data_IF_810271228542
#
_entry.id   IF_810271228542
#
_cell.length_a   1.000
_cell.length_b   1.000
_cell.length_c   1.000
_cell.angle_alpha   90.00
_cell.angle_beta   90.00
_cell.angle_gamma   90.00
#
_symmetry.space_group_name_H-M   'P 1'
#
loop_
_entity.id
_entity.type
_entity.pdbx_description
1 polymer ?
#
# COMPACT_ATOMS: atom_id res chain seq x y z
N UNK A 1 1.55 -9.73 -37.86
CA UNK A 1 0.77 -10.27 -36.62
C UNK A 1 1.63 -11.30 -35.75
N UNK A 2 1.78 -10.52 -34.91
CA UNK A 2 2.53 -11.02 -33.36
C UNK A 2 1.94 -11.07 -32.33
N UNK A 3 1.13 -12.48 -31.75
CA UNK A 3 0.49 -11.95 -30.78
C UNK A 3 1.22 -11.62 -29.86
N UNK A 4 0.66 -10.73 -29.01
CA UNK A 4 1.34 -10.09 -27.61
C UNK A 4 0.60 -11.42 -26.07
N UNK A 5 1.58 -11.98 -25.91
CA UNK A 5 1.39 -13.48 -25.20
C UNK A 5 1.97 -12.98 -23.81
N UNK A 6 2.58 -11.63 -23.86
CA UNK A 6 3.95 -11.61 -22.26
C UNK A 6 2.40 -11.04 -21.33
N UNK A 7 1.30 -10.43 -21.23
CA UNK A 7 0.10 -9.62 -20.89
C UNK A 7 -0.52 -10.07 -19.70
N UNK A 8 -0.62 -11.34 -19.46
CA UNK A 8 -1.60 -12.02 -19.12
C UNK A 8 -1.45 -12.46 -17.91
N UNK A 9 0.06 -12.13 -17.14
CA UNK A 9 0.26 -12.98 -16.00
C UNK A 9 0.71 -12.35 -14.62
N UNK A 10 0.29 -10.79 -15.11
CA UNK A 10 0.73 -10.13 -13.88
C UNK A 10 -0.75 -9.96 -13.22
N UNK A 11 -2.00 -10.47 -13.01
CA UNK A 11 -3.39 -10.95 -13.10
C UNK A 11 -3.84 -11.45 -12.26
N UNK A 12 -3.15 -12.88 -11.91
CA UNK A 12 -4.04 -13.94 -10.66
C UNK A 12 -3.46 -14.18 -9.49
N UNK A 13 -2.82 -12.87 -8.77
CA UNK A 13 -2.37 -13.40 -7.48
C UNK A 13 -3.52 -12.61 -6.84
N UNK A 14 -4.45 -11.72 -6.99
CA UNK A 14 -5.39 -10.94 -5.82
C UNK A 14 -6.60 -11.78 -5.63
N UNK A 15 -7.03 -12.88 -6.33
CA UNK A 15 -8.56 -13.24 -6.84
C UNK A 15 -8.70 -14.40 -5.30
N UNK A 16 -7.86 -14.97 -5.32
CA UNK A 16 -7.82 -16.44 -4.41
C UNK A 16 -6.97 -16.54 -3.17
N UNK A 17 -7.75 -16.09 -1.60
CA UNK A 17 -7.42 -17.01 -1.04
C UNK A 17 -8.87 -16.38 0.44
N UNK A 18 -9.90 -17.38 0.46
CA UNK A 18 -10.38 -17.21 1.85
C UNK A 18 -9.92 -18.16 2.74
N UNK A 19 -10.27 -17.32 3.81
CA UNK A 19 -10.19 -18.16 4.79
C UNK A 19 -8.55 -18.74 5.94
N UNK A 20 -8.41 -17.43 6.82
CA UNK A 20 -7.25 -18.08 7.82
C UNK A 20 -6.33 -17.63 7.69
N UNK A 21 -5.48 -17.64 6.41
CA UNK A 21 -3.95 -17.81 6.11
C UNK A 21 -3.31 -16.80 6.09
N UNK A 22 -3.53 -15.35 5.32
CA UNK A 22 -2.57 -14.49 4.29
C UNK A 22 -2.60 -13.42 5.36
N UNK A 23 -3.00 -13.28 6.78
CA UNK A 23 -2.72 -12.21 7.28
C UNK A 23 -1.56 -12.27 8.00
N UNK A 24 0.12 -11.66 7.27
CA UNK A 24 1.73 -11.42 8.03
C UNK A 24 1.50 -10.95 9.62
N UNK A 25 0.16 -10.13 10.71
CA UNK A 25 -0.23 -9.56 10.98
C UNK A 25 -0.89 -10.84 12.48
N UNK A 26 -0.50 -11.01 13.56
CA UNK A 26 -1.29 -11.61 14.28
C UNK A 26 -2.29 -10.61 15.33
N UNK A 27 -2.00 -9.53 15.84
CA UNK A 27 -3.11 -8.44 16.35
C UNK A 27 -4.08 -8.20 15.55
N UNK A 28 -5.40 -8.20 16.18
CA UNK A 28 -6.76 -7.26 15.71
C UNK A 28 -6.36 -6.14 14.90
N UNK A 29 -5.23 -5.28 15.65
CA UNK A 29 -5.11 -4.16 14.79
C UNK A 29 -4.03 -3.92 13.53
N UNK A 30 -3.05 -4.63 13.49
CA UNK A 30 -2.35 -5.23 12.17
C UNK A 30 -2.99 -5.38 11.10
N UNK A 31 -4.18 -6.75 11.45
CA UNK A 31 -5.07 -7.49 10.61
C UNK A 31 -6.29 -6.10 10.09
N UNK A 32 -6.74 -5.46 11.00
CA UNK A 32 -7.71 -3.92 10.64
C UNK A 32 -6.98 -2.98 9.59
N UNK A 33 -5.49 -2.66 9.83
CA UNK A 33 -4.38 -1.74 8.96
C UNK A 33 -4.58 -2.61 7.97
N UNK A 34 -3.97 -4.01 7.70
CA UNK A 34 -3.28 -4.35 6.51
C UNK A 34 -4.32 -4.86 5.92
N UNK A 35 -5.99 -5.74 5.89
CA UNK A 35 -7.30 -5.73 5.31
C UNK A 35 -7.30 -4.37 4.40
N UNK A 36 -6.63 -2.88 4.61
CA UNK A 36 -6.97 -2.14 3.82
C UNK A 36 -6.30 -1.91 2.79
N UNK A 37 -5.04 -2.49 2.69
CA UNK A 37 -4.20 -2.73 1.82
C UNK A 37 -4.17 -3.36 0.48
N UNK A 38 -5.09 -4.15 0.85
CA UNK A 38 -5.58 -5.29 -0.02
C UNK A 38 -7.39 -5.05 -0.68
N UNK A 39 -7.93 -4.07 -0.04
CA UNK A 39 -8.85 -3.43 -0.23
C UNK A 39 -9.21 -3.70 -1.95
N UNK A 40 -10.31 -3.80 -2.40
CA UNK A 40 -11.28 -3.46 -3.74
C UNK A 40 -11.07 -2.14 -4.31
N UNK A 41 -10.68 -1.01 -3.58
CA UNK A 41 -10.16 0.79 -3.84
C UNK A 41 -8.43 0.29 -4.14
N UNK A 42 -8.17 0.22 -3.62
CA UNK A 42 -6.79 -0.01 -4.00
C UNK A 42 -6.54 -0.68 -4.91
N UNK A 43 -6.64 -1.96 -4.92
CA UNK A 43 -6.95 -2.72 -6.13
C UNK A 43 -7.40 -2.35 -7.93
N UNK A 44 -8.46 -1.23 -7.45
CA UNK A 44 -9.00 -1.23 -8.44
C UNK A 44 -8.72 0.52 -9.18
N UNK A 45 -7.48 1.07 -8.26
CA UNK A 45 -6.80 1.82 -8.38
C UNK A 45 -5.16 1.39 -9.09
N UNK A 46 -4.62 0.84 -8.24
CA UNK A 46 -3.78 0.35 -8.65
C UNK A 46 -3.72 -0.61 -10.50
N UNK A 47 -5.00 -1.04 -10.71
CA UNK A 47 -4.87 -2.02 -11.65
C UNK A 47 -5.01 -0.67 -12.75
N UNK A 48 -6.18 0.20 -13.03
CA UNK A 48 -6.15 1.68 -13.19
C UNK A 48 -4.97 2.07 -13.92
N UNK A 49 -4.03 2.18 -12.65
CA UNK A 49 -2.73 2.80 -13.10
C UNK A 49 -1.66 2.82 -13.64
N UNK A 50 -2.31 1.05 -13.89
CA UNK A 50 -1.14 0.21 -14.62
C UNK A 50 -1.29 0.45 -16.01
N UNK A 51 -1.93 1.43 -16.47
CA UNK A 51 -2.43 1.50 -18.00
C UNK A 51 -2.12 3.13 -18.25
N UNK A 52 -2.20 3.53 -17.20
CA UNK A 52 -1.58 5.14 -17.30
C UNK A 52 0.02 5.20 -18.18
N UNK A 53 0.05 5.82 -18.65
CA UNK A 53 1.18 6.19 -19.61
C UNK A 53 2.45 6.49 -18.38
N UNK A 54 2.54 7.41 -17.80
CA UNK A 54 3.66 7.58 -16.12
C UNK A 54 3.72 6.60 -15.74
N UNK A 55 2.54 6.00 -15.13
CA UNK A 55 2.75 4.75 -14.34
C UNK A 55 3.22 3.70 -14.98
N UNK A 56 2.60 3.00 -16.02
CA UNK A 56 3.40 2.04 -17.02
C UNK A 56 5.08 2.16 -17.24
N UNK A 57 5.03 3.54 -17.25
CA UNK A 57 6.85 3.58 -18.08
C UNK A 57 7.48 3.72 -16.49
N UNK A 58 7.34 4.04 -15.62
CA UNK A 58 7.82 3.95 -14.19
C UNK A 58 7.74 2.14 -13.83
N UNK A 59 6.98 1.74 -14.10
CA UNK A 59 6.81 0.34 -13.41
C UNK A 59 7.93 -0.45 -14.45
N UNK A 60 7.48 -0.45 -15.90
CA UNK A 60 8.60 -0.62 -16.77
C UNK A 60 10.46 -0.58 -16.21
N UNK A 61 10.28 0.76 -15.99
CA UNK A 61 11.70 1.17 -15.33
C UNK A 61 12.29 0.70 -14.23
N UNK A 62 11.69 0.37 -13.38
CA UNK A 62 11.78 -0.65 -12.04
C UNK A 62 12.46 -1.72 -12.00
N UNK A 63 11.50 -2.51 -13.17
CA UNK A 63 11.90 -3.45 -13.57
C UNK A 63 12.85 -3.80 -13.85
N UNK A 64 13.94 -2.61 -15.12
CA UNK A 64 14.60 -2.99 -15.53
C UNK A 64 16.26 -2.90 -14.09
N UNK A 65 16.02 -2.00 -13.10
CA UNK A 65 16.72 -1.10 -12.01
C UNK A 65 16.93 -2.73 -10.68
N UNK A 66 16.15 -3.51 -11.51
CA UNK A 66 16.64 -5.00 -10.31
C UNK A 66 15.16 -4.73 -9.19
N UNK A 67 14.06 -4.07 -9.35
CA UNK A 67 12.74 -3.98 -8.74
C UNK A 67 11.66 -4.93 -9.21
N UNK A 68 11.89 -5.65 -9.92
CA UNK A 68 10.35 -6.27 -10.80
C UNK A 68 9.60 -7.44 -9.55
N UNK A 69 10.03 -7.23 -8.61
CA UNK A 69 9.53 -8.45 -7.77
C UNK A 69 9.21 -7.33 -6.43
N UNK A 70 9.25 -6.12 -7.03
CA UNK A 70 8.96 -5.10 -5.66
C UNK A 70 7.07 -5.04 -5.49
N UNK A 71 6.80 -4.99 -4.32
CA UNK A 71 5.95 -5.28 -4.05
C UNK A 71 4.88 -4.22 -3.73
N UNK A 72 5.76 -2.67 -2.97
CA UNK A 72 4.87 -1.45 -2.87
C UNK A 72 4.65 -1.52 -1.43
N UNK A 73 5.34 -2.54 -0.54
CA UNK A 73 5.01 -2.46 0.45
C UNK A 73 6.57 -2.86 1.48
N UNK A 74 7.21 -3.47 0.89
CA UNK A 74 8.90 -3.58 1.42
C UNK A 74 9.45 -3.67 0.32
N UNK A 75 10.69 -3.04 0.39
CA UNK A 75 11.86 -2.72 -0.34
C UNK A 75 12.82 -1.82 -0.27
N UNK A 76 14.08 -1.77 -0.83
CA UNK A 76 15.08 -0.63 -0.90
C UNK A 76 14.53 0.70 -1.51
N UNK A 77 14.85 1.88 -1.03
CA UNK A 77 14.44 3.42 -1.25
C UNK A 77 14.62 3.24 -2.67
N UNK A 78 15.54 2.55 -3.45
CA UNK A 78 15.53 2.98 -4.83
C UNK A 78 14.17 2.55 -5.51
N UNK A 79 13.85 1.39 -5.18
CA UNK A 79 12.12 0.83 -6.00
C UNK A 79 11.08 1.83 -5.29
N UNK A 80 10.92 2.45 -4.32
CA UNK A 80 10.12 3.45 -4.39
C UNK A 80 10.07 4.29 -4.76
N UNK A 81 11.13 5.36 -5.22
CA UNK A 81 11.95 6.10 -5.81
C UNK A 81 11.17 6.01 -7.26
N UNK A 82 11.65 4.96 -7.70
CA UNK A 82 11.17 4.95 -9.02
C UNK A 82 9.90 4.48 -9.32
N UNK A 83 9.65 3.94 -8.44
CA UNK A 83 7.65 3.62 -7.86
C UNK A 83 6.77 5.03 -8.39
N UNK A 84 7.34 6.18 -8.04
CA UNK A 84 6.82 6.64 -7.10
C UNK A 84 5.82 7.76 -7.86
N UNK A 85 5.98 7.34 -9.73
CA UNK A 85 5.17 7.65 -10.43
C UNK A 85 3.99 7.01 -10.35
N UNK A 86 4.05 6.13 -10.40
CA UNK A 86 3.10 4.75 -10.86
C UNK A 86 1.73 4.96 -9.38
N UNK A 87 2.76 4.89 -8.50
CA UNK A 87 2.37 5.28 -6.89
C UNK A 87 1.82 6.22 -6.47
N UNK A 88 1.68 7.73 -7.22
CA UNK A 88 1.43 8.96 -7.44
C UNK A 88 0.18 8.58 -8.29
N UNK A 89 -0.15 7.92 -9.10
CA UNK A 89 -1.50 7.94 -9.75
C UNK A 89 -2.59 7.22 -9.08
N UNK A 90 -2.20 6.01 -8.46
CA UNK A 90 -2.33 5.30 -7.20
C UNK A 90 -3.09 6.33 -5.97
N UNK A 91 -2.64 7.25 -5.39
CA UNK A 91 -2.80 7.86 -4.44
C UNK A 91 -3.84 9.04 -5.12
N UNK A 92 -3.64 9.42 -6.23
CA UNK A 92 -4.96 10.44 -6.59
C UNK A 92 -5.85 9.44 -7.21
N UNK A 93 -5.82 8.53 -7.71
CA UNK A 93 -7.60 7.83 -7.28
C UNK A 93 -8.22 7.29 -6.17
N UNK A 94 -7.05 7.53 -5.15
CA UNK A 94 -7.60 7.53 -3.67
C UNK A 94 -8.20 8.49 -2.81
N UNK A 95 -7.98 9.57 -3.68
CA UNK A 95 -7.75 11.10 -2.89
C UNK A 95 -6.93 11.59 -2.22
N UNK A 96 -5.47 10.77 -2.31
CA UNK A 96 -4.83 11.10 -1.33
C UNK A 96 -3.99 12.28 -1.34
N UNK A 97 -4.12 13.09 -2.19
CA UNK A 97 -3.03 14.29 -2.70
C UNK A 97 -3.99 15.08 -2.37
N UNK A 98 -3.27 16.71 -2.40
CA UNK A 98 -3.74 17.72 -2.21
C UNK A 98 -3.30 18.52 -3.50
N UNK A 99 -4.23 20.01 -3.42
CA UNK A 99 -4.21 20.13 -4.73
C UNK A 99 -3.31 20.58 -5.98
N UNK A 100 -1.62 20.65 -5.08
CA UNK A 100 -0.42 20.70 -5.53
C UNK A 100 0.18 19.31 -5.79
N UNK A 101 -0.41 18.44 -6.13
CA UNK A 101 -0.38 17.10 -5.89
C UNK A 101 0.52 16.18 -5.72
N UNK A 102 0.91 16.83 -4.16
CA UNK A 102 1.68 16.42 -3.29
C UNK A 102 0.66 15.55 -1.81
N UNK A 103 1.65 14.50 -1.32
CA UNK A 103 0.62 13.31 -0.78
C UNK A 103 -0.01 14.04 0.96
N UNK A 104 -1.07 13.57 1.06
CA UNK A 104 -1.97 14.46 2.19
C UNK A 104 -1.63 12.96 3.54
N UNK A 105 -0.57 13.26 3.83
CA UNK A 105 -0.20 12.18 5.04
C UNK A 105 -1.08 12.46 6.37
N UNK A 106 -1.56 13.29 6.70
CA UNK A 106 -2.89 13.31 7.69
C UNK A 106 -3.75 12.81 6.91
N UNK A 107 -4.29 13.17 5.93
CA UNK A 107 -6.19 12.44 5.30
C UNK A 107 -5.80 11.05 5.54
N UNK A 108 -4.48 10.15 4.84
CA UNK A 108 -4.35 8.64 5.02
C UNK A 108 -4.16 8.19 6.31
N UNK A 109 -3.72 8.87 6.87
CA UNK A 109 -3.02 8.16 8.85
C UNK A 109 -4.72 8.33 9.16
N UNK A 110 -5.42 9.30 9.13
CA UNK A 110 -7.11 9.64 9.73
C UNK A 110 -8.02 8.62 9.17
N UNK A 111 -7.51 8.49 7.57
CA UNK A 111 -8.43 7.32 7.18
C UNK A 111 -7.89 5.91 8.07
N UNK A 112 -7.01 5.50 8.25
CA UNK A 112 -6.58 4.19 8.79
C UNK A 112 -6.66 4.41 9.79
N UNK A 113 -6.88 5.34 10.77
CA UNK A 113 -6.90 5.02 12.55
C UNK A 113 -8.54 4.92 12.28
N UNK A 114 -9.13 5.58 11.67
CA UNK A 114 -10.91 5.18 11.64
C UNK A 114 -11.09 3.79 11.37
N UNK A 115 -10.54 3.07 10.10
CA UNK A 115 -10.80 2.21 9.85
C UNK A 115 -10.06 0.87 10.68
N UNK A 116 -9.08 0.75 11.54
CA UNK A 116 -8.06 0.42 12.75
C UNK A 116 -9.60 -0.02 13.89
N UNK A 117 -9.58 1.84 14.41
CA UNK A 117 -10.93 1.57 15.30
C UNK A 117 -12.23 1.25 15.01
N UNK A 118 -12.32 0.61 13.88
CA UNK A 118 -13.54 0.65 13.80
C UNK A 118 -13.69 -1.19 13.80
N UNK A 119 -12.26 -1.85 14.54
CA UNK A 119 -12.46 -2.93 14.52
C UNK A 119 -12.34 -2.85 16.15
N UNK A 120 -13.74 -3.79 17.00
CA UNK A 120 -13.66 -3.79 18.17
C UNK A 120 -12.44 -3.82 18.81
N UNK A 121 -11.42 -4.92 18.17
CA UNK A 121 -9.60 -5.30 18.74
C UNK A 121 -8.94 -4.47 18.77
N UNK A 122 -8.98 -3.47 18.13
CA UNK A 122 -7.57 -2.25 17.88
C UNK A 122 -8.08 -0.79 18.79
N UNK A 123 -7.76 -1.10 19.78
CA UNK A 123 -7.35 -0.03 20.80
C UNK A 123 -7.15 1.21 20.20
N UNK A 124 -7.23 2.97 20.55
CA UNK A 124 -6.89 3.74 19.87
C UNK A 124 -5.11 4.07 20.31
N UNK A 125 -4.44 3.38 21.47
CA UNK A 125 -3.48 3.35 21.81
C UNK A 125 -2.56 2.45 20.96
N UNK A 126 -2.97 1.15 20.97
CA UNK A 126 -2.54 0.17 19.79
C UNK A 126 -2.20 1.09 18.94
N UNK A 127 -2.51 2.00 17.54
CA UNK A 127 -2.81 2.56 16.67
C UNK A 127 -1.93 3.48 16.96
N UNK A 128 -2.28 4.14 17.67
CA UNK A 128 -1.10 5.60 18.01
C UNK A 128 0.42 5.11 18.07
N UNK A 129 0.72 3.71 19.26
CA UNK A 129 1.63 3.40 19.33
C UNK A 129 2.40 3.07 18.03
N UNK A 130 2.04 2.28 17.24
CA UNK A 130 2.17 1.81 15.54
C UNK A 130 2.73 2.97 15.30
N UNK A 131 1.45 4.19 15.00
CA UNK A 131 2.05 5.41 13.99
C UNK A 131 3.36 5.75 14.64
N UNK A 132 3.43 5.71 15.81
CA UNK A 132 4.50 6.69 16.48
C UNK A 132 5.78 6.12 16.21
N UNK A 133 6.02 4.84 16.04
CA UNK A 133 7.17 3.94 15.50
C UNK A 133 7.19 4.11 14.14
N UNK A 134 6.44 3.94 13.57
CA UNK A 134 6.44 3.96 11.78
C UNK A 134 6.89 5.33 10.75
N UNK A 135 6.44 6.47 12.42
CA UNK A 135 6.69 8.44 12.03
C UNK A 135 4.96 8.58 10.95
N UNK A 136 4.84 9.44 10.86
CA UNK A 136 3.80 10.31 10.27
C UNK A 136 4.35 10.60 8.97
N UNK A 137 5.34 10.57 8.39
CA UNK A 137 5.37 11.00 6.97
C UNK A 137 5.68 9.83 5.84
N UNK A 138 5.49 10.40 4.76
CA UNK A 138 4.85 9.26 3.69
C UNK A 138 5.73 10.45 2.53
N UNK A 139 7.21 9.32 2.41
CA UNK A 139 7.87 10.15 1.23
C UNK A 139 7.78 9.34 -0.15
N UNK A 140 7.55 9.53 -1.22
CA UNK A 140 7.80 8.76 -2.76
C UNK A 140 6.27 8.45 -2.78
N UNK A 141 5.66 8.93 -2.07
CA UNK A 141 3.97 8.30 -2.46
C UNK A 141 4.32 6.69 -1.91
N UNK A 142 5.12 5.94 -1.08
CA UNK A 142 4.81 5.06 -0.67
C UNK A 142 3.83 4.50 0.61
N UNK A 143 2.63 4.86 0.47
CA UNK A 143 2.01 4.89 1.53
C UNK A 143 1.34 3.69 1.77
N UNK A 144 1.64 2.85 0.59
CA UNK A 144 0.80 1.26 0.92
C UNK A 144 2.42 0.79 2.43
N UNK A 145 3.61 1.15 1.80
CA UNK A 145 5.09 0.95 2.87
C UNK A 145 4.76 0.91 4.36
N UNK A 146 4.02 2.44 4.32
CA UNK A 146 3.51 2.94 5.55
C UNK A 146 3.00 2.32 6.47
N UNK A 147 1.78 1.77 5.71
CA UNK A 147 0.38 0.90 6.49
C UNK A 147 0.88 -0.28 6.63
N UNK A 148 1.78 -0.83 5.82
CA UNK A 148 2.56 -2.00 6.27
C UNK A 148 3.11 -2.20 7.62
N UNK A 149 4.15 -1.09 7.67
CA UNK A 149 5.04 -0.73 8.91
C UNK A 149 3.80 -0.39 10.15
N UNK A 150 3.03 0.51 10.00
CA UNK A 150 1.91 0.46 11.07
C UNK A 150 1.13 -0.69 11.54
N UNK A 151 0.72 -1.62 10.68
CA UNK A 151 0.32 -2.63 10.63
C UNK A 151 0.97 -3.81 11.26
N UNK A 152 2.33 -3.65 10.97
CA UNK A 152 3.39 -4.81 11.48
C UNK A 152 3.46 -4.23 12.78
N UNK A 153 4.12 -2.69 13.55
CA UNK A 153 3.95 -2.37 14.66
C UNK A 153 3.47 -2.06 15.34
N UNK A 154 2.04 -2.41 15.10
CA UNK A 154 0.89 -3.02 16.15
C UNK A 154 0.77 -3.68 16.70
N UNK A 155 0.89 -4.96 16.39
CA UNK A 155 1.45 -6.58 17.06
C UNK A 155 2.73 -6.29 18.11
N UNK A 156 3.32 -5.35 18.02
CA UNK A 156 4.07 -5.11 19.25
C UNK A 156 3.88 -4.49 20.69
N UNK A 157 2.36 -3.87 20.56
CA UNK A 157 1.88 -3.31 21.05
C UNK A 157 1.59 -4.38 22.62
N UNK A 158 1.99 -4.15 23.73
CA UNK A 158 2.16 -5.21 25.10
C UNK A 158 0.95 -4.82 25.72
N UNK A 159 0.19 -3.43 25.71
CA UNK A 159 -0.42 -2.58 26.54
C UNK A 159 0.15 -1.36 27.09
#
# INVERSE_FOLDING_TARGET
MMKSVGVVLLIATFAYSGVEGIYRYNSACGKAVYKKLTSNDVYSATRTCVSDPEGKAALTAIGRYGCGSYDFIVGPLKCEVGAAPYMKCVARKLGYLNADGSINNSKILAQYKTYATSAPKCSVAQYDFAVNKCGTTINNYAFLAKVACIAGAADQYTG
#
